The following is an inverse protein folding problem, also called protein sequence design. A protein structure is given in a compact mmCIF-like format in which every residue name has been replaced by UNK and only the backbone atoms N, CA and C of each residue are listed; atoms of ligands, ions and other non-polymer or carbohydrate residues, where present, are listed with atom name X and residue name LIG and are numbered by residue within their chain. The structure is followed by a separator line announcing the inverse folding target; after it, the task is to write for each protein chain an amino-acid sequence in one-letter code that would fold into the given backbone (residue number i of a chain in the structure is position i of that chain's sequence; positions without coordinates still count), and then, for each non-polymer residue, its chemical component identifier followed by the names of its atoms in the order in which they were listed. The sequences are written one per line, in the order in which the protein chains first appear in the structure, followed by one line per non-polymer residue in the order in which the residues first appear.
data_IF_072029842627
#
_entry.id   IF_072029842627
#
_cell.length_a   1.000
_cell.length_b   1.000
_cell.length_c   1.000
_cell.angle_alpha   90.00
_cell.angle_beta   90.00
_cell.angle_gamma   90.00
#
_symmetry.space_group_name_H-M   'P 1'
#
loop_
_entity.id
_entity.type
_entity.pdbx_description
1 polymer ?
#
# COMPACT_ATOMS: atom_id res chain seq x y z
N UNK A 1 -33.20 36.86 -18.94
CA UNK A 1 -31.90 36.92 -18.80
C UNK A 1 -31.95 35.91 -20.04
N UNK A 2 -31.10 36.69 -21.30
CA UNK A 2 -31.05 35.73 -22.47
C UNK A 2 -29.84 35.06 -22.28
N UNK A 3 -29.99 33.61 -22.24
CA UNK A 3 -28.54 32.73 -21.77
C UNK A 3 -27.58 32.92 -23.16
N UNK A 4 -26.96 33.43 -23.20
CA UNK A 4 -25.72 33.63 -24.51
C UNK A 4 -24.93 32.38 -24.43
N UNK A 5 -25.54 32.05 -26.01
CA UNK A 5 -24.38 30.46 -26.18
C UNK A 5 -22.84 31.20 -26.06
N UNK A 6 -22.27 30.46 -25.41
CA UNK A 6 -20.77 30.49 -25.55
C UNK A 6 -20.03 29.74 -27.04
N UNK A 7 -20.85 28.69 -27.59
CA UNK A 7 -20.44 27.96 -28.63
C UNK A 7 -20.97 28.92 -29.87
N UNK A 8 -22.01 29.33 -30.13
CA UNK A 8 -22.42 30.15 -31.06
C UNK A 8 -23.48 30.99 -31.03
N UNK A 9 -24.00 32.35 -31.22
CA UNK A 9 -24.54 33.40 -31.71
C UNK A 9 -25.22 33.88 -32.81
N UNK A 10 -26.20 33.80 -32.74
CA UNK A 10 -26.77 34.15 -34.43
C UNK A 10 -26.73 35.63 -34.57
N UNK A 11 -25.69 36.64 -35.00
CA UNK A 11 -25.63 37.36 -34.85
C UNK A 11 -24.88 38.72 -36.13
N UNK A 12 -25.02 39.02 -36.56
CA UNK A 12 -26.37 39.98 -36.67
C UNK A 12 -27.67 38.93 -37.39
N UNK A 13 -28.51 38.59 -36.85
CA UNK A 13 -30.13 38.35 -37.10
C UNK A 13 -30.42 39.15 -38.89
N UNK A 14 -30.23 38.34 -40.37
CA UNK A 14 -30.48 38.56 -41.02
C UNK A 14 -32.17 38.83 -40.90
N UNK A 15 -32.40 40.00 -41.80
CA UNK A 15 -34.20 40.56 -41.83
C UNK A 15 -34.61 39.83 -43.60
N UNK A 16 -35.72 38.79 -43.31
CA UNK A 16 -35.94 38.44 -44.15
C UNK A 16 -36.49 38.91 -45.31
N UNK A 17 -36.55 38.63 -46.44
CA UNK A 17 -37.27 39.42 -47.63
C UNK A 17 -36.31 40.93 -47.69
N UNK A 18 -34.31 40.64 -47.29
CA UNK A 18 -34.20 42.00 -47.59
C UNK A 18 -32.77 41.20 -48.05
N UNK A 19 -32.16 41.89 -49.03
CA UNK A 19 -30.53 41.73 -49.23
C UNK A 19 -29.35 41.58 -47.88
N UNK A 20 -28.96 40.82 -47.51
CA UNK A 20 -28.17 40.71 -46.55
C UNK A 20 -26.47 41.71 -47.15
N UNK A 21 -25.79 42.32 -46.61
CA UNK A 21 -24.23 43.03 -47.30
C UNK A 21 -23.70 41.78 -46.98
N UNK A 22 -22.30 41.42 -47.51
CA UNK A 22 -21.11 40.69 -47.51
C UNK A 22 -20.74 40.84 -46.65
N UNK A 23 -20.17 41.84 -45.35
CA UNK A 23 -19.73 42.10 -44.26
C UNK A 23 -20.48 41.18 -43.49
N UNK A 24 -21.76 41.29 -43.29
CA UNK A 24 -22.96 40.37 -42.33
C UNK A 24 -23.01 39.26 -42.89
N UNK A 25 -22.56 38.53 -43.45
CA UNK A 25 -22.21 36.91 -44.05
C UNK A 25 -21.23 36.84 -43.66
N UNK A 26 -19.88 37.61 -44.07
CA UNK A 26 -18.99 37.29 -43.15
C UNK A 26 -18.62 37.04 -42.04
N UNK A 27 -19.56 37.85 -41.22
CA UNK A 27 -19.75 38.04 -39.65
C UNK A 27 -19.70 37.04 -38.81
N UNK A 28 -21.06 36.21 -39.64
CA UNK A 28 -21.49 34.90 -39.57
C UNK A 28 -20.55 33.80 -39.23
N UNK A 29 -19.84 33.53 -40.61
CA UNK A 29 -18.78 32.57 -40.59
C UNK A 29 -17.70 32.79 -39.75
N UNK A 30 -17.13 34.05 -39.35
CA UNK A 30 -16.29 34.22 -38.19
C UNK A 30 -16.72 33.70 -36.92
N UNK A 31 -18.11 33.75 -36.71
CA UNK A 31 -18.30 33.36 -35.85
C UNK A 31 -18.94 31.84 -35.25
N UNK A 32 -18.78 31.15 -36.47
CA UNK A 32 -18.85 29.30 -36.60
C UNK A 32 -17.62 29.38 -37.05
N UNK A 33 -16.50 29.69 -37.02
CA UNK A 33 -14.90 29.68 -37.04
C UNK A 33 -14.22 29.15 -36.05
N UNK A 34 -14.98 30.72 -34.86
CA UNK A 34 -14.45 30.86 -33.68
C UNK A 34 -15.40 29.38 -32.77
N UNK A 35 -16.72 29.30 -33.08
CA UNK A 35 -17.01 28.37 -32.59
C UNK A 35 -16.17 27.03 -33.03
N UNK A 36 -15.92 26.38 -33.59
CA UNK A 36 -15.04 25.49 -33.81
C UNK A 36 -13.91 25.54 -33.01
N UNK A 37 -13.30 26.66 -32.92
CA UNK A 37 -12.13 26.79 -31.71
C UNK A 37 -12.21 26.28 -30.68
N UNK A 38 -13.75 26.54 -30.23
CA UNK A 38 -14.11 25.48 -28.91
C UNK A 38 -14.40 24.20 -28.80
N UNK A 39 -13.91 23.29 -29.95
CA UNK A 39 -13.98 22.31 -29.90
C UNK A 39 -12.44 21.56 -29.07
N UNK A 40 -12.68 20.58 -28.04
CA UNK A 40 -11.12 20.51 -27.53
C UNK A 40 -10.47 19.40 -28.15
N UNK A 41 -9.00 19.93 -28.05
CA UNK A 41 -8.13 19.34 -29.11
C UNK A 41 -7.54 19.45 -30.32
N UNK A 42 -6.44 18.96 -30.59
CA UNK A 42 -6.75 18.08 -32.02
C UNK A 42 -7.90 17.41 -32.27
N UNK A 43 -8.07 17.46 -33.82
CA UNK A 43 -9.23 17.30 -34.08
C UNK A 43 -9.40 14.93 -34.03
N UNK A 44 -8.26 14.41 -33.39
CA UNK A 44 -7.96 13.00 -33.51
C UNK A 44 -8.11 12.86 -32.01
N UNK A 45 -8.02 13.55 -30.92
CA UNK A 45 -7.97 13.51 -29.55
C UNK A 45 -9.45 12.96 -28.63
N UNK A 46 -10.51 13.19 -29.03
CA UNK A 46 -11.98 12.89 -29.44
C UNK A 46 -12.25 11.42 -29.67
N UNK A 47 -11.54 11.24 -30.78
CA UNK A 47 -11.57 9.77 -31.43
C UNK A 47 -10.32 8.96 -30.40
N UNK A 48 -9.20 8.96 -30.29
CA UNK A 48 -8.67 8.46 -29.55
C UNK A 48 -8.18 8.31 -27.92
N UNK A 49 -9.62 9.57 -27.21
CA UNK A 49 -9.82 9.28 -26.11
C UNK A 49 -8.31 10.41 -25.35
N UNK A 50 -7.35 10.94 -26.32
CA UNK A 50 -6.79 11.41 -25.46
C UNK A 50 -6.54 13.06 -24.83
N UNK A 51 -7.81 13.47 -25.08
CA UNK A 51 -8.56 15.19 -24.64
C UNK A 51 -8.48 14.87 -23.01
N UNK A 52 -8.52 13.86 -22.27
CA UNK A 52 -8.01 13.67 -20.76
C UNK A 52 -6.96 13.45 -19.97
N UNK A 53 -5.75 13.16 -21.38
CA UNK A 53 -4.85 12.35 -21.04
C UNK A 53 -3.91 13.78 -20.65
N UNK A 54 -3.08 13.65 -19.25
CA UNK A 54 -1.98 14.84 -18.81
C UNK A 54 -0.61 14.44 -19.38
N UNK A 55 0.32 14.88 -19.83
CA UNK A 55 1.71 15.15 -19.87
C UNK A 55 2.13 15.30 -18.13
N UNK A 56 3.05 14.64 -17.49
CA UNK A 56 3.12 14.64 -16.32
C UNK A 56 4.36 14.70 -16.18
N UNK A 57 4.54 15.89 -15.11
CA UNK A 57 6.28 16.44 -14.94
C UNK A 57 6.15 16.49 -13.66
N UNK A 58 7.41 17.03 -12.90
CA UNK A 58 7.48 17.76 -11.78
C UNK A 58 7.92 17.31 -10.80
N UNK A 59 8.29 16.98 -9.34
CA UNK A 59 9.15 17.01 -8.46
C UNK A 59 8.31 15.34 -7.93
N UNK A 60 9.23 14.68 -6.50
CA UNK A 60 8.81 13.59 -5.89
C UNK A 60 7.56 14.43 -4.70
N UNK A 61 6.78 13.60 -4.72
CA UNK A 61 5.09 13.44 -4.41
C UNK A 61 4.29 15.08 -4.61
N UNK A 62 4.72 15.68 -5.91
CA UNK A 62 4.04 17.02 -6.26
C UNK A 62 4.39 16.53 -8.20
N UNK A 63 3.15 16.43 -8.68
CA UNK A 63 2.62 15.60 -9.91
C UNK A 63 2.39 17.32 -10.66
N UNK A 64 2.59 17.81 -11.51
CA UNK A 64 2.10 19.01 -12.47
C UNK A 64 1.88 18.06 -13.91
N UNK A 65 0.54 18.35 -13.79
CA UNK A 65 -0.27 18.11 -15.39
C UNK A 65 -0.64 19.01 -16.32
N UNK A 66 -0.31 18.38 -17.59
CA UNK A 66 -0.22 19.44 -17.98
C UNK A 66 -1.66 18.78 -19.67
N UNK A 67 -2.92 18.74 -19.62
CA UNK A 67 -3.57 18.95 -20.60
C UNK A 67 -3.47 19.45 -22.11
N UNK A 68 -4.28 18.39 -23.08
CA UNK A 68 -3.99 18.96 -24.38
C UNK A 68 -4.66 20.80 -24.69
N UNK A 69 -5.75 20.64 -23.90
CA UNK A 69 -6.95 21.97 -23.37
C UNK A 69 -6.28 22.17 -22.67
N UNK A 70 -5.68 23.22 -22.24
CA UNK A 70 -5.70 24.06 -20.62
C UNK A 70 -6.90 24.26 -20.33
N UNK A 71 -7.10 23.56 -19.09
CA UNK A 71 -8.56 23.88 -17.93
C UNK A 71 -7.33 24.79 -16.85
N UNK A 72 -9.07 26.11 -16.89
CA UNK A 72 -8.69 26.97 -16.51
C UNK A 72 -9.27 27.37 -14.80
N UNK A 73 -10.21 25.54 -14.49
CA UNK A 73 -10.53 25.96 -13.04
C UNK A 73 -10.53 24.97 -12.91
N UNK A 74 -11.07 24.03 -11.88
CA UNK A 74 -11.38 22.76 -11.50
C UNK A 74 -12.27 22.10 -11.68
N UNK A 75 -13.43 21.73 -11.87
CA UNK A 75 -14.86 21.45 -11.35
C UNK A 75 -15.20 20.02 -10.79
N UNK A 76 -16.12 19.47 -10.22
CA UNK A 76 -16.57 18.32 -9.66
C UNK A 76 -16.93 17.16 -10.70
N UNK A 77 -16.23 16.13 -10.72
CA UNK A 77 -16.51 15.04 -11.54
C UNK A 77 -15.08 15.31 -12.76
N UNK A 78 -13.88 16.37 -12.75
CA UNK A 78 -13.44 16.67 -13.96
C UNK A 78 -12.32 15.11 -13.70
N UNK A 79 -12.13 14.57 -14.98
CA UNK A 79 -11.13 13.43 -14.93
C UNK A 79 -9.72 14.76 -15.57
N UNK A 80 -8.49 13.62 -14.97
CA UNK A 80 -7.49 13.83 -15.77
C UNK A 80 -6.73 12.44 -15.01
N UNK A 81 -5.93 11.80 -16.84
CA UNK A 81 -5.43 10.19 -16.85
C UNK A 81 -3.95 10.81 -17.31
N UNK A 82 -3.19 10.09 -16.54
CA UNK A 82 -1.50 10.09 -16.63
C UNK A 82 -0.98 9.48 -16.48
N UNK A 83 0.79 9.21 -17.03
CA UNK A 83 1.41 8.47 -16.82
C UNK A 83 2.28 9.08 -15.78
N UNK A 84 2.75 8.03 -14.19
CA UNK A 84 3.24 9.13 -13.64
C UNK A 84 5.11 9.31 -13.74
N UNK A 85 5.54 10.34 -13.54
CA UNK A 85 6.77 10.26 -14.10
C UNK A 85 7.98 9.99 -12.60
N UNK A 86 7.09 9.87 -11.66
CA UNK A 86 7.80 9.75 -9.95
C UNK A 86 7.37 8.84 -9.61
N UNK A 87 8.00 7.65 -8.54
CA UNK A 87 7.24 7.16 -7.42
C UNK A 87 7.41 7.97 -6.37
N UNK A 88 5.92 8.35 -5.40
CA UNK A 88 5.75 8.82 -4.52
C UNK A 88 6.31 8.11 -3.19
N UNK A 89 7.18 9.02 -2.47
CA UNK A 89 7.65 8.54 -1.53
C UNK A 89 6.47 9.06 0.26
N UNK A 90 5.38 9.20 -0.17
CA UNK A 90 4.51 9.94 0.99
C UNK A 90 3.20 10.69 0.36
N UNK A 91 2.65 11.64 1.25
CA UNK A 91 1.39 11.95 0.59
C UNK A 91 2.32 13.00 -0.65
N UNK A 92 0.85 13.12 -1.40
CA UNK A 92 1.12 13.87 -3.07
C UNK A 92 0.14 14.76 -3.03
N UNK A 93 0.43 15.63 -4.29
CA UNK A 93 -0.02 16.47 -4.84
C UNK A 93 -0.28 16.85 -6.71
N UNK A 94 -1.29 17.48 -7.08
CA UNK A 94 -1.56 17.49 -8.74
C UNK A 94 -1.55 18.84 -8.64
N UNK A 95 -0.60 19.15 -9.62
CA UNK A 95 -0.91 20.86 -10.62
C UNK A 95 -1.89 20.46 -11.32
N UNK A 96 -3.33 20.54 -12.08
CA UNK A 96 -3.25 20.83 -13.62
C UNK A 96 -3.68 21.89 -13.95
N UNK A 97 -2.42 21.95 -15.44
CA UNK A 97 -2.93 22.98 -15.82
C UNK A 97 -2.34 24.94 -15.28
N UNK A 98 -1.70 24.55 -14.16
CA UNK A 98 -0.75 25.41 -13.39
C UNK A 98 -2.19 26.25 -12.58
N UNK A 99 -3.14 25.54 -12.30
CA UNK A 99 -4.82 26.32 -11.96
C UNK A 99 -4.25 26.21 -10.45
N UNK A 100 -3.58 25.58 -9.64
CA UNK A 100 -3.29 25.75 -8.33
C UNK A 100 -2.90 23.97 -8.08
N UNK A 101 -2.07 23.68 -6.92
CA UNK A 101 -1.48 22.33 -5.81
C UNK A 101 -3.12 22.07 -5.55
N UNK A 102 -3.40 20.75 -5.37
CA UNK A 102 -3.96 20.31 -4.58
C UNK A 102 -4.06 18.50 -4.37
N UNK A 103 -4.66 18.37 -3.08
CA UNK A 103 -4.41 16.79 -2.30
C UNK A 103 -4.59 15.81 -3.63
N UNK A 104 -3.51 15.07 -3.54
CA UNK A 104 -3.81 13.44 -4.56
C UNK A 104 -3.85 12.58 -3.15
N UNK A 105 -4.88 12.02 -3.60
CA UNK A 105 -5.75 10.92 -2.71
C UNK A 105 -5.83 9.48 -2.89
N UNK A 106 -5.80 8.65 -2.45
CA UNK A 106 -6.58 7.42 -2.77
C UNK A 106 -7.65 7.14 -2.61
N UNK A 107 -8.08 6.06 -3.64
CA UNK A 107 -9.39 5.99 -3.91
C UNK A 107 -10.45 5.95 -2.48
N UNK A 108 -9.98 5.58 -1.80
CA UNK A 108 -10.96 5.54 -0.29
C UNK A 108 -10.73 7.06 0.91
N UNK A 109 -10.70 7.99 -0.08
CA UNK A 109 -9.80 9.91 0.68
C UNK A 109 -8.63 9.46 1.78
N UNK A 110 -8.43 8.13 1.68
CA UNK A 110 -6.90 8.26 2.69
C UNK A 110 -5.57 9.46 1.77
N UNK A 111 -4.72 9.62 2.93
CA UNK A 111 -3.52 10.03 2.48
C UNK A 111 -2.65 8.85 1.45
N UNK A 112 -1.72 8.98 0.89
CA UNK A 112 -0.36 8.46 0.57
C UNK A 112 0.87 8.53 1.73
N UNK A 113 0.46 6.88 1.63
CA UNK A 113 2.21 6.66 3.06
C UNK A 113 3.42 6.65 1.98
N UNK A 114 3.43 6.07 0.42
CA UNK A 114 4.82 6.41 -0.24
C UNK A 114 4.61 5.00 -0.77
N UNK A 115 4.53 4.74 -2.55
CA UNK A 115 4.74 3.48 -2.71
C UNK A 115 3.69 2.96 -3.41
N UNK A 116 2.63 3.68 -2.96
CA UNK A 116 1.12 3.80 -3.68
C UNK A 116 1.23 3.88 -5.70
N UNK A 117 1.88 5.15 -6.06
CA UNK A 117 2.22 5.86 -7.46
C UNK A 117 3.34 5.08 -7.55
N UNK A 118 3.66 4.76 -8.54
CA UNK A 118 4.43 3.77 -8.82
C UNK A 118 5.07 4.74 -10.54
N UNK A 119 6.08 5.04 -10.94
CA UNK A 119 6.58 5.88 -11.86
C UNK A 119 6.51 4.51 -13.04
N UNK A 120 5.65 5.22 -14.69
CA UNK A 120 5.53 4.50 -15.84
C UNK A 120 4.29 4.06 -15.60
N UNK A 121 3.39 4.27 -14.95
CA UNK A 121 2.21 3.17 -14.79
C UNK A 121 1.08 4.46 -14.74
N UNK A 122 -0.43 4.22 -15.35
CA UNK A 122 -1.44 4.79 -16.04
C UNK A 122 -2.07 5.01 -14.53
N UNK A 123 -2.58 5.91 -14.45
CA UNK A 123 -3.67 6.61 -13.28
C UNK A 123 -4.68 7.21 -13.82
N UNK A 124 -5.92 7.31 -13.33
CA UNK A 124 -7.13 7.48 -13.49
C UNK A 124 -7.50 8.80 -12.47
N UNK A 125 -7.67 10.08 -12.27
CA UNK A 125 -7.90 10.63 -11.31
C UNK A 125 -9.37 11.92 -11.58
N UNK A 126 -10.31 11.67 -10.55
CA UNK A 126 -11.14 12.63 -10.54
C UNK A 126 -11.16 13.61 -9.68
N UNK A 127 -11.52 14.85 -9.83
CA UNK A 127 -11.70 15.92 -9.13
C UNK A 127 -12.93 15.76 -8.00
N UNK A 128 -12.69 15.75 -6.40
CA UNK A 128 -13.96 15.85 -5.90
C UNK A 128 -14.34 17.28 -5.14
N UNK A 129 -15.03 18.11 -5.86
CA UNK A 129 -15.21 19.82 -5.64
C UNK A 129 -15.93 19.51 -4.02
N UNK A 130 -16.25 19.08 -3.63
CA UNK A 130 -16.77 18.93 -1.80
C UNK A 130 -15.59 18.76 -1.12
N UNK A 131 -14.66 18.19 -1.51
CA UNK A 131 -13.54 18.02 -0.28
C UNK A 131 -12.10 19.22 -1.22
N UNK A 132 -12.38 18.86 -2.47
CA UNK A 132 -10.84 20.31 -2.97
C UNK A 132 -9.80 19.35 -3.27
N UNK A 133 -10.06 17.93 -3.39
CA UNK A 133 -9.15 17.17 -3.85
C UNK A 133 -9.17 16.43 -5.35
N UNK A 134 -8.27 15.78 -5.56
CA UNK A 134 -8.31 14.63 -6.52
C UNK A 134 -8.08 13.42 -6.21
N UNK A 135 -8.81 12.56 -6.43
CA UNK A 135 -9.30 11.27 -6.13
C UNK A 135 -8.84 10.15 -6.79
N UNK A 136 -8.25 8.55 -6.69
CA UNK A 136 -8.21 7.74 -7.68
C UNK A 136 -9.33 7.30 -7.95
N UNK A 137 -9.94 6.95 -8.78
CA UNK A 137 -11.33 6.38 -9.14
C UNK A 137 -11.10 4.59 -9.35
N UNK A 138 -9.75 4.27 -9.15
CA UNK A 138 -9.26 2.89 -9.00
C UNK A 138 -8.49 1.93 -7.77
N UNK A 139 -8.64 1.16 -7.12
CA UNK A 139 -7.76 0.86 -6.13
C UNK A 139 -6.93 0.37 -7.14
N UNK A 140 -5.74 0.37 -6.24
CA UNK A 140 -4.21 0.17 -6.70
C UNK A 140 -3.52 -0.63 -6.10
N UNK A 141 -3.79 -2.17 -5.11
CA UNK A 141 -3.13 -2.96 -5.05
C UNK A 141 -3.81 -4.18 -4.59
N UNK A 142 -4.10 -5.02 -6.02
CA UNK A 142 -3.91 -6.34 -5.58
C UNK A 142 -2.12 -6.74 -5.82
N UNK A 143 -1.17 -6.64 -5.69
CA UNK A 143 0.29 -7.04 -6.06
C UNK A 143 0.51 -6.68 -5.12
N UNK A 144 0.53 -5.66 -3.79
CA UNK A 144 1.14 -5.32 -2.83
C UNK A 144 0.80 -6.72 -2.40
N UNK A 145 -0.09 -7.08 -1.90
CA UNK A 145 -1.09 -7.92 -1.04
C UNK A 145 -0.12 -8.95 -1.16
N UNK A 146 0.03 -9.25 -2.14
CA UNK A 146 1.22 -10.70 -2.60
C UNK A 146 2.06 -10.50 -2.03
N UNK A 147 2.90 -9.71 -1.94
CA UNK A 147 3.96 -9.55 -0.99
C UNK A 147 3.90 -9.37 0.17
N UNK A 148 2.92 -8.16 0.41
CA UNK A 148 2.47 -8.84 1.79
C UNK A 148 2.15 -10.49 2.35
N UNK A 149 1.28 -10.93 1.47
CA UNK A 149 0.79 -12.39 2.09
C UNK A 149 1.84 -13.18 1.92
N UNK A 150 3.09 -12.98 1.63
CA UNK A 150 4.29 -13.64 0.90
C UNK A 150 5.46 -13.64 2.57
N UNK A 151 5.38 -12.47 2.80
CA UNK A 151 6.07 -11.64 4.36
C UNK A 151 5.26 -13.02 5.19
N UNK A 152 3.80 -13.04 5.77
CA UNK A 152 3.28 -13.24 6.40
C UNK A 152 3.42 -15.48 6.64
N UNK A 153 3.56 -15.51 4.91
CA UNK A 153 3.77 -17.12 4.92
C UNK A 153 4.74 -17.60 5.21
N UNK A 154 5.71 -16.71 4.60
CA UNK A 154 7.01 -17.30 4.19
C UNK A 154 8.95 -16.57 4.70
N UNK A 155 8.34 -15.48 5.33
CA UNK A 155 9.62 -14.38 5.85
C UNK A 155 10.41 -15.36 6.48
N UNK A 156 11.71 -14.93 6.81
CA UNK A 156 12.88 -15.86 7.41
C UNK A 156 12.70 -15.89 9.17
N UNK A 157 13.11 -16.54 9.53
CA UNK A 157 13.51 -17.05 10.95
C UNK A 157 13.81 -15.27 11.68
N UNK A 158 12.78 -15.60 12.95
CA UNK A 158 13.77 -13.61 13.40
C UNK A 158 13.57 -12.44 12.81
N UNK A 159 12.97 -12.71 11.87
CA UNK A 159 12.91 -10.98 10.81
C UNK A 159 11.00 -10.95 11.72
N UNK A 160 10.92 -9.53 12.07
CA UNK A 160 9.78 -9.27 11.84
C UNK A 160 8.57 -8.65 10.69
N UNK A 161 7.40 -9.47 10.12
CA UNK A 161 6.54 -8.65 9.42
C UNK A 161 6.73 -6.61 9.50
N UNK A 162 6.60 -6.64 8.31
CA UNK A 162 6.81 -4.70 7.90
C UNK A 162 5.61 -4.50 8.37
N UNK A 163 5.76 -3.08 8.85
CA UNK A 163 4.38 -2.64 9.40
C UNK A 163 3.42 -2.26 7.97
N UNK A 164 4.21 -2.09 6.77
CA UNK A 164 3.37 -1.83 5.39
C UNK A 164 2.70 -3.29 5.39
N UNK A 165 2.83 -4.49 5.63
CA UNK A 165 2.47 -5.58 5.62
C UNK A 165 1.07 -6.14 6.68
N UNK A 166 1.37 -5.13 7.57
CA UNK A 166 0.36 -4.98 8.54
C UNK A 166 1.00 -5.83 10.00
N UNK A 167 2.33 -5.74 10.32
CA UNK A 167 2.86 -5.81 11.57
C UNK A 167 3.03 -5.26 12.64
N UNK A 168 3.04 -5.66 13.86
CA UNK A 168 3.23 -4.48 14.73
C UNK A 168 4.23 -4.03 15.04
N UNK A 169 5.69 -4.58 14.45
CA UNK A 169 7.08 -3.68 14.15
C UNK A 169 8.08 -4.59 15.50
N UNK A 170 7.00 -5.39 16.55
CA UNK A 170 7.73 -5.64 17.67
C UNK A 170 7.50 -7.08 17.80
N UNK A 171 6.58 -7.78 17.61
CA UNK A 171 6.16 -9.53 18.23
C UNK A 171 5.58 -9.94 16.87
N UNK A 172 5.36 -9.27 16.07
CA UNK A 172 4.84 -10.53 14.52
C UNK A 172 5.27 -10.41 13.67
N UNK A 173 5.77 -12.29 13.53
CA UNK A 173 6.66 -13.07 12.96
C UNK A 173 5.99 -13.72 11.72
N UNK A 174 6.75 -14.48 11.02
CA UNK A 174 5.78 -15.04 10.00
C UNK A 174 5.03 -16.44 10.22
N UNK A 175 4.20 -17.11 9.94
CA UNK A 175 4.13 -18.34 10.15
C UNK A 175 4.94 -19.57 10.34
N UNK A 176 6.16 -19.44 9.47
CA UNK A 176 7.37 -20.49 9.38
C UNK A 176 7.86 -20.33 10.69
N UNK A 177 8.11 -18.63 11.63
CA UNK A 177 8.89 -19.13 12.72
C UNK A 177 7.87 -19.73 13.58
N UNK A 178 6.42 -19.68 13.92
CA UNK A 178 5.81 -20.11 14.76
C UNK A 178 5.46 -21.61 14.37
N UNK A 179 5.78 -22.47 13.49
CA UNK A 179 5.69 -23.52 12.86
C UNK A 179 7.23 -23.98 13.18
N UNK A 180 8.74 -23.38 13.09
CA UNK A 180 10.03 -23.88 13.34
C UNK A 180 9.78 -23.71 15.37
N UNK A 181 9.13 -22.73 15.67
CA UNK A 181 9.13 -22.43 17.53
C UNK A 181 8.50 -23.98 18.43
N UNK A 182 7.01 -24.08 17.36
CA UNK A 182 6.07 -25.44 17.73
C UNK A 182 7.09 -26.76 17.58
N UNK A 183 7.68 -26.81 16.31
CA UNK A 183 8.55 -28.27 16.08
C UNK A 183 9.68 -28.43 17.47
N UNK A 184 10.34 -27.48 17.72
CA UNK A 184 11.42 -27.08 18.48
C UNK A 184 10.80 -27.59 19.94
N UNK A 185 9.97 -26.70 20.65
CA UNK A 185 8.72 -27.13 21.52
C UNK A 185 8.11 -28.50 21.75
N UNK A 186 7.66 -28.93 20.37
CA UNK A 186 7.67 -30.79 20.59
C UNK A 186 8.81 -31.87 20.75
N UNK A 187 9.91 -30.98 19.66
CA UNK A 187 11.33 -32.57 20.63
C UNK A 187 11.33 -32.03 22.08
N UNK A 188 11.23 -30.79 22.41
CA UNK A 188 11.50 -30.53 24.36
C UNK A 188 10.71 -31.52 24.55
N UNK A 189 9.27 -31.32 24.53
CA UNK A 189 8.45 -32.45 25.07
C UNK A 189 8.70 -33.55 24.81
N UNK A 190 9.21 -34.22 23.93
CA UNK A 190 9.77 -35.84 23.85
C UNK A 190 10.78 -36.11 25.15
N UNK A 191 11.84 -35.14 25.02
CA UNK A 191 13.02 -35.38 25.83
C UNK A 191 12.55 -35.21 27.15
N UNK A 192 11.76 -34.17 27.75
CA UNK A 192 10.95 -34.30 29.28
C UNK A 192 10.31 -35.04 29.25
N UNK A 193 9.31 -36.14 28.48
CA UNK A 193 8.73 -37.65 28.86
C UNK A 193 9.50 -38.24 28.97
N UNK A 194 10.41 -38.36 27.89
CA UNK A 194 11.65 -39.72 28.27
C UNK A 194 12.45 -39.67 29.40
N UNK A 195 12.89 -38.41 30.05
CA UNK A 195 13.58 -37.88 31.33
C UNK A 195 12.77 -38.44 32.45
N UNK A 196 11.26 -38.17 32.51
CA UNK A 196 10.51 -38.38 33.45
C UNK A 196 10.10 -40.10 33.45
N UNK A 197 10.15 -40.77 32.59
CA UNK A 197 9.67 -41.98 31.73
C UNK A 197 10.98 -42.99 32.43
N UNK A 198 11.95 -42.61 32.09
CA UNK A 198 13.34 -43.30 32.80
C UNK A 198 13.43 -43.60 33.89
N UNK A 199 13.20 -44.41 34.34
CA UNK A 199 13.10 -45.32 35.64
C UNK A 199 14.36 -44.07 36.47
N UNK A 200 14.03 -43.87 37.51
CA UNK A 200 15.15 -43.25 38.39
C UNK A 200 16.22 -44.96 38.62
N UNK A 201 17.39 -44.35 38.38
CA UNK A 201 18.51 -45.92 38.37
C UNK A 201 17.70 -46.54 39.75
N UNK A 202 17.17 -47.48 40.01
CA UNK A 202 16.75 -48.25 40.71
C UNK A 202 17.55 -48.37 41.63
N UNK A 203 17.80 -48.08 43.03
CA UNK A 203 18.13 -48.19 44.39
C UNK A 203 19.62 -48.91 43.76
N UNK A 204 19.61 -50.27 43.31
CA UNK A 204 20.79 -51.09 42.70
C UNK A 204 22.24 -50.25 42.18
N UNK A 205 21.62 -49.23 41.22
CA UNK A 205 22.93 -48.72 40.83
C UNK A 205 23.56 -47.59 41.79
N UNK A 206 22.77 -47.18 42.73
CA UNK A 206 23.24 -46.43 43.92
C UNK A 206 24.16 -47.07 44.99
N UNK A 207 23.84 -48.44 45.50
CA UNK A 207 24.00 -49.93 46.01
C UNK A 207 25.25 -50.38 45.18
N UNK A 208 25.66 -49.89 43.70
CA UNK A 208 26.98 -50.16 43.68
C UNK A 208 28.20 -48.88 44.54
N UNK A 209 28.98 -49.44 45.63
CA UNK A 209 29.44 -48.89 46.52
C UNK A 209 30.05 -47.48 46.16
N UNK A 210 29.93 -46.47 46.70
CA UNK A 210 30.95 -45.54 46.81
C UNK A 210 32.06 -46.21 47.37
N UNK A 211 32.63 -46.97 46.23
CA UNK A 211 34.22 -47.45 46.28
C UNK A 211 34.66 -45.19 46.69
N UNK A 212 34.75 -45.03 47.91
CA UNK A 212 35.86 -44.27 48.27
C UNK A 212 37.05 -45.01 47.77
N UNK A 213 38.07 -44.93 46.66
CA UNK A 213 39.07 -45.78 46.15
C UNK A 213 40.01 -44.74 47.42
N UNK A 214 40.25 -45.56 48.89
CA UNK A 214 41.33 -44.76 49.21
C UNK A 214 42.73 -45.80 48.48
N UNK A 215 43.82 -44.88 48.76
CA UNK A 215 44.93 -45.56 47.85
C UNK A 215 45.89 -46.56 48.41
N UNK A 216 45.30 -47.31 49.24
CA UNK A 216 46.38 -48.01 50.56
C UNK A 216 45.50 -49.45 50.16
N UNK A 217 44.83 -50.04 49.06
CA UNK A 217 44.44 -51.44 48.70
C UNK A 217 43.96 -51.84 50.65
N UNK A 218 43.99 -51.28 51.23
CA UNK A 218 42.44 -51.58 52.56
C UNK A 218 41.02 -51.91 52.38
N UNK A 219 40.61 -52.10 51.40
CA UNK A 219 39.13 -52.28 51.40
C UNK A 219 38.05 -52.50 52.31
N UNK A 220 37.60 -51.90 53.13
CA UNK A 220 36.77 -52.24 54.10
C UNK A 220 35.14 -51.63 53.76
N UNK A 221 34.22 -52.96 53.60
CA UNK A 221 32.66 -52.31 53.52
C UNK A 221 32.76 -51.30 54.37
N UNK A 222 32.39 -49.84 54.62
CA UNK A 222 31.59 -48.90 55.46
C UNK A 222 30.02 -49.18 55.34
N UNK A 223 29.53 -49.54 55.99
CA UNK A 223 28.25 -49.73 56.01
C UNK A 223 27.88 -48.84 56.69
N UNK A 224 27.14 -47.00 55.89
CA UNK A 224 26.92 -46.19 56.60
C UNK A 224 25.34 -46.79 57.13
N UNK A 225 25.60 -47.07 58.02
CA UNK A 225 23.87 -47.26 59.23
C UNK A 225 23.23 -45.77 58.39
N UNK A 226 21.82 -45.51 57.91
CA UNK A 226 21.30 -44.40 58.38
C UNK A 226 20.82 -44.19 59.76
N UNK A 227 21.32 -43.73 60.95
CA UNK A 227 21.03 -43.56 62.31
C UNK A 227 19.88 -42.77 62.06
N UNK A 228 18.53 -43.08 61.50
CA UNK A 228 17.15 -41.98 61.89
C UNK A 228 16.30 -42.71 62.71
N UNK A 229 16.71 -41.58 64.03
CA UNK A 229 16.30 -41.90 65.28
C UNK A 229 14.62 -41.66 65.18
N UNK A 230 14.17 -42.92 65.17
CA UNK A 230 12.04 -43.17 65.38
C UNK A 230 11.76 -43.18 66.43
N UNK A 231 12.37 -42.52 67.14
CA UNK A 231 11.56 -42.09 68.52
C UNK A 231 10.46 -41.65 68.50
N UNK A 232 9.32 -42.48 67.83
CA UNK A 232 7.84 -41.65 68.52
C UNK A 232 7.42 -42.17 70.22
N UNK A 233 7.40 -41.54 70.85
CA UNK A 233 6.78 -41.50 72.22
C UNK A 233 5.84 -41.62 72.07
N UNK A 234 5.14 -42.40 73.16
CA UNK A 234 3.55 -42.36 72.95
C UNK A 234 2.42 -41.30 73.95
#
# INVERSE_FOLDING_TARGET
MTVTNPYYEFDPAFVPNTKARSDAVNVQYQLIQNAFDFLPGDADGITTGTTTFAVCTGTINNYILTLPDTRTVNQDGDQVVFIADKTNTGAATINVDAIGQVSFKNWDGSLFTGGEIIVGRFYEVRYDAANGEFVLTATLDAALQVTYAEQWAIQPEDTLISVAAGGNGTTDYSALHWAAKSAASASIAIINADIITATPPTNEAVTAALEYWDLDDTDQLASVGFVGSNEFGI
#
